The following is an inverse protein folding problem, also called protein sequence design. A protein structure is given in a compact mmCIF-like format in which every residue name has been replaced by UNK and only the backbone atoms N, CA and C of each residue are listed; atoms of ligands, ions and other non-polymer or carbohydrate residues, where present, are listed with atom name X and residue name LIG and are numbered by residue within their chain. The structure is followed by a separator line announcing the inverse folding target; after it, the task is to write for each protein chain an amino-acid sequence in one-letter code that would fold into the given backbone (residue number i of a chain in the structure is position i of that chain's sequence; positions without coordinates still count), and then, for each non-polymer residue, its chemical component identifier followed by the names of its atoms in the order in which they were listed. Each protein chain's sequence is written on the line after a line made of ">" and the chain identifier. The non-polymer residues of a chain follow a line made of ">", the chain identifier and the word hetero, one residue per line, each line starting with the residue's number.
data_IF_055567986320
#
_entry.id   IF_055567986320
#
_cell.length_a   1.000
_cell.length_b   1.000
_cell.length_c   1.000
_cell.angle_alpha   90.00
_cell.angle_beta   90.00
_cell.angle_gamma   90.00
#
_symmetry.space_group_name_H-M   'P 1'
#
loop_
_entity.id
_entity.type
_entity.pdbx_description
1 polymer ?
#
# COMPACT_ATOMS: atom_id res chain seq x y z
N UNK A 1 31.45 -14.37 -23.77
CA UNK A 1 32.52 -13.15 -24.51
C UNK A 1 31.46 -12.75 -25.78
N UNK A 2 30.75 -11.62 -26.06
CA UNK A 2 30.04 -11.10 -27.34
C UNK A 2 31.09 -10.14 -28.08
N UNK A 3 31.05 -10.00 -29.34
CA UNK A 3 31.87 -8.84 -29.61
C UNK A 3 31.21 -7.64 -29.73
N UNK A 4 31.86 -6.71 -29.46
CA UNK A 4 31.30 -5.31 -29.35
C UNK A 4 31.02 -4.75 -30.89
N UNK A 5 29.94 -3.47 -30.92
CA UNK A 5 29.76 -2.85 -32.37
C UNK A 5 31.10 -2.71 -33.01
N UNK A 6 31.73 -2.36 -31.92
CA UNK A 6 33.50 -1.15 -32.98
C UNK A 6 33.83 -2.81 -33.69
N UNK A 7 33.85 -3.90 -32.77
CA UNK A 7 34.44 -5.03 -33.50
C UNK A 7 33.64 -5.12 -35.63
N UNK A 8 32.34 -4.80 -35.18
CA UNK A 8 31.49 -5.51 -36.47
C UNK A 8 31.84 -4.14 -37.20
N UNK A 9 31.84 -3.59 -36.75
CA UNK A 9 32.97 -1.66 -37.55
C UNK A 9 33.81 -1.87 -38.06
N UNK A 10 34.70 -1.88 -37.21
CA UNK A 10 36.30 -2.68 -37.90
C UNK A 10 36.16 -3.87 -39.20
N UNK A 11 35.54 -4.76 -38.84
CA UNK A 11 35.21 -5.74 -40.25
C UNK A 11 34.03 -5.29 -41.26
N UNK A 12 33.40 -4.29 -40.82
CA UNK A 12 32.52 -4.07 -42.37
C UNK A 12 33.66 -2.64 -42.74
N UNK A 13 34.42 -1.60 -42.40
CA UNK A 13 35.39 -0.66 -42.62
C UNK A 13 36.49 -1.30 -43.63
N UNK A 14 36.59 -2.52 -43.15
CA UNK A 14 37.72 -3.57 -43.81
C UNK A 14 37.51 -3.84 -45.05
N UNK A 15 36.04 -4.35 -45.70
CA UNK A 15 35.62 -4.91 -46.64
C UNK A 15 35.38 -4.06 -47.38
N UNK A 16 35.12 -2.68 -47.24
CA UNK A 16 35.23 -1.39 -48.32
C UNK A 16 36.21 -0.54 -48.55
N UNK A 17 37.64 -0.68 -47.24
CA UNK A 17 38.84 -0.52 -47.91
C UNK A 17 39.91 -1.58 -48.78
N UNK A 18 39.11 -3.02 -48.98
CA UNK A 18 39.87 -3.76 -49.52
C UNK A 18 39.96 -3.48 -50.91
N UNK A 19 38.82 -3.56 -51.82
CA UNK A 19 39.21 -2.69 -53.20
C UNK A 19 40.05 -1.56 -53.58
N UNK A 20 40.19 -0.46 -52.64
CA UNK A 20 40.95 0.53 -53.10
C UNK A 20 42.72 0.24 -52.22
N UNK A 21 42.91 -0.67 -51.69
CA UNK A 21 43.76 -1.22 -51.54
C UNK A 21 44.17 -2.18 -52.71
N UNK A 22 43.60 -3.46 -53.13
CA UNK A 22 43.51 -3.83 -54.06
C UNK A 22 44.38 -2.95 -55.51
N UNK A 23 43.81 -2.07 -55.70
CA UNK A 23 44.31 -1.12 -56.56
C UNK A 23 46.19 -0.79 -56.66
N UNK A 24 46.61 -0.85 -55.13
CA UNK A 24 47.80 0.10 -55.25
C UNK A 24 49.12 -1.25 -55.12
N UNK A 25 48.69 -2.56 -54.15
CA UNK A 25 49.24 -4.04 -53.55
C UNK A 25 48.92 -4.89 -54.10
N UNK A 26 47.56 -5.19 -55.00
CA UNK A 26 47.42 -5.81 -56.33
C UNK A 26 46.87 -6.96 -55.59
N UNK A 27 45.99 -7.86 -56.09
CA UNK A 27 45.08 -8.56 -55.35
C UNK A 27 44.87 -9.51 -53.92
N UNK A 28 46.25 -10.63 -54.38
CA UNK A 28 46.61 -11.45 -53.59
C UNK A 28 47.42 -10.60 -52.43
N UNK A 29 47.86 -9.87 -52.34
CA UNK A 29 48.18 -8.80 -51.04
C UNK A 29 47.42 -8.00 -50.34
N UNK A 30 46.57 -8.04 -50.96
CA UNK A 30 45.36 -6.75 -50.49
C UNK A 30 44.92 -8.20 -49.20
N UNK A 31 44.28 -9.35 -50.20
CA UNK A 31 43.48 -10.47 -49.50
C UNK A 31 44.25 -10.82 -48.17
N UNK A 32 45.47 -10.97 -48.20
CA UNK A 32 46.91 -11.30 -47.37
C UNK A 32 46.67 -10.83 -45.90
N UNK A 33 46.87 -9.02 -46.88
CA UNK A 33 46.88 -8.65 -45.49
C UNK A 33 44.98 -7.68 -44.73
N UNK A 34 44.42 -8.13 -45.46
CA UNK A 34 42.76 -7.89 -44.87
C UNK A 34 42.83 -8.89 -43.87
N UNK A 35 43.06 -10.34 -44.53
CA UNK A 35 43.20 -11.21 -43.34
C UNK A 35 44.31 -10.99 -42.49
N UNK A 36 45.15 -10.54 -42.32
CA UNK A 36 45.74 -10.65 -40.96
C UNK A 36 45.24 -9.52 -40.04
N UNK A 37 44.84 -8.20 -40.81
CA UNK A 37 43.93 -7.27 -40.10
C UNK A 37 43.10 -7.95 -39.27
N UNK A 38 41.74 -8.53 -39.89
CA UNK A 38 40.98 -9.52 -39.18
C UNK A 38 41.54 -10.48 -38.02
N UNK A 39 42.29 -11.16 -38.39
CA UNK A 39 42.89 -12.11 -37.09
C UNK A 39 43.06 -11.27 -36.19
N UNK A 40 43.96 -10.13 -36.43
CA UNK A 40 44.49 -9.16 -35.43
C UNK A 40 43.57 -8.61 -34.48
N UNK A 41 42.08 -7.79 -34.98
CA UNK A 41 41.13 -7.40 -34.64
C UNK A 41 40.90 -8.66 -33.92
N UNK A 42 40.38 -9.62 -33.93
CA UNK A 42 39.66 -10.94 -33.24
C UNK A 42 40.60 -11.23 -31.90
N UNK A 43 42.13 -11.35 -32.23
CA UNK A 43 42.72 -11.25 -31.34
C UNK A 43 42.95 -10.30 -30.64
N UNK A 44 42.83 -9.16 -30.28
CA UNK A 44 42.73 -8.24 -29.21
C UNK A 44 41.51 -8.27 -29.23
N UNK A 45 40.41 -8.66 -29.27
CA UNK A 45 38.89 -9.04 -29.06
C UNK A 45 38.92 -10.40 -27.76
N UNK A 46 39.68 -11.38 -28.46
CA UNK A 46 39.75 -12.40 -27.34
C UNK A 46 40.93 -11.49 -26.14
N UNK A 47 41.88 -10.89 -26.25
CA UNK A 47 42.37 -10.04 -25.00
C UNK A 47 41.61 -9.81 -24.65
N UNK A 48 40.82 -8.61 -25.04
CA UNK A 48 39.86 -7.53 -24.17
C UNK A 48 38.87 -8.47 -23.29
N UNK A 49 38.43 -9.85 -23.55
CA UNK A 49 37.42 -10.20 -22.58
C UNK A 49 37.92 -11.18 -21.95
N UNK A 50 39.31 -11.88 -22.11
CA UNK A 50 39.83 -12.38 -20.83
C UNK A 50 40.75 -11.16 -19.63
N UNK A 51 40.93 -9.89 -20.42
CA UNK A 51 40.87 -9.11 -19.21
C UNK A 51 40.01 -9.11 -18.04
N UNK A 52 38.86 -8.93 -18.74
CA UNK A 52 37.58 -8.56 -17.88
C UNK A 52 37.64 -9.71 -17.14
N UNK A 53 37.74 -10.54 -17.25
CA UNK A 53 37.79 -12.27 -16.15
C UNK A 53 37.92 -11.53 -14.46
N UNK A 54 39.43 -11.28 -14.60
CA UNK A 54 39.79 -10.50 -13.85
C UNK A 54 40.00 -9.31 -12.95
N UNK A 55 38.74 -8.70 -13.84
CA UNK A 55 38.69 -6.68 -13.27
C UNK A 55 37.08 -7.49 -13.58
N UNK A 56 36.53 -8.21 -12.87
CA UNK A 56 34.81 -8.18 -12.61
C UNK A 56 34.54 -7.29 -12.01
N UNK A 57 33.49 -6.54 -12.34
CA UNK A 57 33.06 -5.47 -10.89
C UNK A 57 32.45 -6.54 -9.87
N UNK A 58 32.38 -6.16 -8.92
CA UNK A 58 31.48 -7.14 -7.60
C UNK A 58 30.35 -5.99 -7.42
N UNK A 59 29.09 -6.59 -7.11
CA UNK A 59 27.53 -6.08 -7.10
C UNK A 59 26.96 -6.79 -6.43
N UNK A 60 26.73 -5.92 -5.00
CA UNK A 60 25.65 -6.19 -4.26
C UNK A 60 24.18 -5.92 -4.12
N UNK A 61 23.49 -6.77 -4.13
CA UNK A 61 21.72 -5.87 -4.60
C UNK A 61 21.11 -5.90 -2.57
N UNK A 62 20.69 -4.36 -2.41
CA UNK A 62 19.99 -3.99 -1.35
C UNK A 62 18.47 -4.06 -1.13
N UNK A 63 17.73 -4.78 -1.01
CA UNK A 63 16.51 -5.18 -1.36
C UNK A 63 15.57 -4.18 0.27
N UNK A 64 14.25 -3.62 0.28
CA UNK A 64 13.84 -2.84 1.22
C UNK A 64 13.34 -4.22 2.35
N UNK A 65 13.50 -3.97 3.47
CA UNK A 65 12.94 -4.83 4.14
C UNK A 65 11.48 -5.17 4.04
N UNK A 66 10.66 -4.29 3.57
CA UNK A 66 8.97 -4.30 3.35
C UNK A 66 8.94 -3.55 1.84
N UNK A 67 8.20 -4.25 1.24
CA UNK A 67 7.78 -3.77 -0.39
C UNK A 67 6.82 -3.45 0.52
N UNK A 68 6.35 -2.26 -0.63
CA UNK A 68 4.57 -1.47 -0.43
C UNK A 68 3.54 -1.79 -1.86
N UNK A 69 2.84 -2.18 -1.86
CA UNK A 69 1.69 -2.28 -3.22
C UNK A 69 1.32 -1.01 -3.92
N UNK A 70 1.87 -1.09 -4.95
CA UNK A 70 1.07 0.31 -5.29
C UNK A 70 1.87 1.53 -5.25
N UNK A 71 3.00 1.30 -5.05
CA UNK A 71 4.32 2.48 -4.83
C UNK A 71 5.48 2.41 -5.55
N UNK A 72 5.95 2.87 -5.44
CA UNK A 72 7.99 2.75 -5.95
C UNK A 72 8.45 2.17 -4.90
N UNK A 73 9.23 1.14 -4.73
CA UNK A 73 9.67 0.96 -3.92
C UNK A 73 11.75 0.77 -4.68
N UNK A 74 12.50 1.73 -3.95
CA UNK A 74 13.77 2.06 -4.18
C UNK A 74 14.69 0.46 -4.07
N UNK A 75 15.17 -0.21 -5.51
CA UNK A 75 16.66 -1.25 -5.00
C UNK A 75 17.77 -0.30 -5.23
N UNK A 76 18.49 -0.60 -4.75
CA UNK A 76 19.90 -0.29 -4.35
C UNK A 76 20.60 -1.63 -4.76
N UNK A 77 21.76 -1.26 -6.13
CA UNK A 77 22.51 -1.94 -6.43
C UNK A 77 23.97 -1.38 -6.23
N UNK A 78 24.82 -1.59 -5.20
CA UNK A 78 25.98 -1.05 -4.76
C UNK A 78 26.83 -1.99 -5.82
N UNK A 79 27.71 -0.97 -6.72
CA UNK A 79 29.10 -2.09 -7.68
C UNK A 79 30.56 -1.20 -6.94
N UNK A 80 30.95 -2.21 -7.03
CA UNK A 80 32.33 -2.08 -6.64
C UNK A 80 33.45 -2.39 -7.90
N UNK A 81 34.48 -1.67 -8.25
CA UNK A 81 35.04 -1.60 -9.13
C UNK A 81 36.58 -1.98 -8.66
N UNK A 82 37.80 -2.56 -9.32
CA UNK A 82 38.61 -2.98 -8.81
C UNK A 82 39.84 -1.71 -9.37
N UNK A 83 40.99 -2.20 -9.73
CA UNK A 83 42.24 -1.39 -10.48
C UNK A 83 41.94 -0.68 -12.03
N UNK A 84 40.48 -0.76 -12.39
CA UNK A 84 40.23 -0.33 -14.10
C UNK A 84 39.05 -0.14 -13.39
N UNK A 85 38.62 0.95 -14.53
CA UNK A 85 37.31 1.62 -14.96
C UNK A 85 36.66 0.48 -15.74
N UNK A 86 35.11 0.60 -15.71
CA UNK A 86 34.51 -0.72 -15.95
C UNK A 86 32.99 0.07 -16.60
N UNK A 87 32.88 0.15 -17.91
CA UNK A 87 31.68 0.03 -18.61
C UNK A 87 30.60 -0.84 -18.48
N UNK A 88 29.15 -0.80 -17.83
CA UNK A 88 28.52 -1.93 -17.43
C UNK A 88 26.81 -1.72 -17.77
N UNK A 89 26.28 -2.90 -18.24
CA UNK A 89 24.74 -3.13 -18.51
C UNK A 89 24.20 -4.12 -17.00
N UNK A 90 23.31 -3.70 -16.37
CA UNK A 90 23.26 -4.80 -15.15
C UNK A 90 21.69 -4.90 -15.66
N UNK A 91 21.16 -5.90 -15.66
CA UNK A 91 19.71 -6.63 -15.36
C UNK A 91 19.66 -7.35 -14.32
N UNK A 92 18.72 -6.85 -13.27
CA UNK A 92 18.38 -7.79 -12.19
C UNK A 92 17.00 -8.48 -12.62
N UNK A 93 16.88 -9.69 -11.87
CA UNK A 93 16.17 -10.71 -12.24
C UNK A 93 15.20 -10.54 -11.57
N UNK A 94 14.00 -9.16 -10.91
CA UNK A 94 12.82 -9.29 -10.52
C UNK A 94 11.35 -10.10 -10.86
N UNK A 95 10.20 -10.42 -9.59
CA UNK A 95 9.61 -11.19 -10.06
C UNK A 95 8.99 -10.64 -11.20
N UNK A 96 8.00 -11.08 -12.49
CA UNK A 96 7.26 -11.00 -13.33
C UNK A 96 6.08 -10.11 -13.27
N UNK A 97 5.31 -10.71 -11.74
CA UNK A 97 4.11 -9.45 -11.29
C UNK A 97 4.66 -8.10 -11.50
N UNK A 98 5.62 -7.32 -10.97
CA UNK A 98 6.16 -6.16 -10.76
C UNK A 98 6.63 -5.60 -11.93
N UNK A 99 6.49 -3.93 -12.26
CA UNK A 99 6.62 -3.07 -13.32
C UNK A 99 8.29 -2.46 -12.72
N UNK A 100 8.79 -2.12 -13.70
CA UNK A 100 10.30 -1.29 -13.36
C UNK A 100 10.60 -0.43 -13.73
N UNK A 101 10.98 0.77 -13.56
CA UNK A 101 11.17 2.01 -14.41
C UNK A 101 12.20 1.78 -15.21
N UNK A 102 13.13 0.92 -14.60
CA UNK A 102 14.26 1.00 -15.96
C UNK A 102 14.52 -0.90 -15.38
N UNK A 103 14.32 -1.22 -16.98
CA UNK A 103 15.16 -2.83 -17.53
C UNK A 103 16.52 -2.80 -17.35
N UNK A 104 17.43 -1.74 -17.73
CA UNK A 104 18.65 -2.06 -18.02
C UNK A 104 19.44 -1.28 -17.55
N UNK A 105 20.67 -1.34 -16.72
CA UNK A 105 20.82 -0.03 -15.97
C UNK A 105 22.23 -0.02 -16.93
N UNK A 106 22.73 1.27 -17.19
CA UNK A 106 23.92 1.18 -17.36
C UNK A 106 24.73 2.31 -16.57
N UNK A 107 25.63 1.30 -16.74
CA UNK A 107 26.74 3.09 -16.01
C UNK A 107 28.37 2.73 -16.09
N UNK A 108 28.97 4.00 -16.12
CA UNK A 108 30.57 3.76 -15.99
C UNK A 108 31.39 4.17 -15.01
N UNK A 109 31.77 3.39 -14.09
CA UNK A 109 32.42 3.84 -13.33
C UNK A 109 33.78 3.54 -13.42
N UNK A 110 34.76 4.98 -12.55
CA UNK A 110 35.86 5.16 -12.65
C UNK A 110 36.74 3.50 -11.79
N UNK A 111 38.16 3.37 -11.94
CA UNK A 111 38.98 2.47 -11.06
C UNK A 111 38.69 2.95 -9.46
N UNK A 112 38.51 1.68 -8.84
CA UNK A 112 38.76 1.47 -7.40
C UNK A 112 37.81 2.44 -6.67
N UNK A 113 36.87 2.29 -7.58
CA UNK A 113 35.12 3.34 -7.21
C UNK A 113 33.71 2.57 -6.75
N UNK A 114 33.37 2.94 -5.59
CA UNK A 114 31.85 2.04 -5.09
C UNK A 114 30.88 2.96 -5.77
N UNK A 115 30.00 3.17 -6.67
CA UNK A 115 28.71 3.57 -7.16
C UNK A 115 27.66 3.07 -6.42
N UNK A 116 26.79 3.61 -6.23
CA UNK A 116 25.27 3.20 -6.21
C UNK A 116 24.29 3.47 -7.03
N UNK A 117 23.43 2.55 -7.64
CA UNK A 117 22.70 2.82 -8.70
C UNK A 117 21.54 2.28 -8.11
N UNK A 118 20.79 3.06 -7.98
CA UNK A 118 19.00 2.87 -7.49
C UNK A 118 18.24 3.00 -8.30
N UNK A 119 17.24 2.23 -8.55
CA UNK A 119 16.12 1.70 -9.93
C UNK A 119 14.59 1.19 -8.77
N UNK A 120 13.72 1.83 -9.22
CA UNK A 120 12.14 1.67 -8.65
C UNK A 120 11.92 0.57 -9.32
N UNK A 121 10.88 -0.41 -8.20
CA UNK A 121 9.88 -1.86 -8.69
C UNK A 121 8.90 -0.93 -7.84
N UNK A 122 7.53 -1.41 -8.83
CA UNK A 122 6.31 -1.20 -8.76
C UNK A 122 5.22 -2.52 -8.59
N UNK A 123 5.32 -3.13 -7.57
CA UNK A 123 4.68 -4.43 -7.04
C UNK A 123 2.60 -3.67 -7.22
N UNK A 124 2.23 -4.94 -8.25
CA UNK A 124 0.54 -4.78 -8.64
C UNK A 124 -0.22 -5.80 -7.64
N UNK A 125 0.54 -6.63 -6.77
CA UNK A 125 0.14 -7.33 -6.25
C UNK A 125 0.70 -7.99 -4.33
N UNK A 126 0.09 -8.30 -3.35
CA UNK A 126 0.94 -8.67 -2.69
C UNK A 126 1.30 -10.14 -2.27
N UNK A 127 1.98 -10.41 -1.23
CA UNK A 127 2.47 -11.62 -1.08
C UNK A 127 3.85 -11.78 -1.28
N UNK A 128 4.17 -13.25 -0.98
CA UNK A 128 5.73 -13.40 -1.02
C UNK A 128 6.05 -13.77 -1.85
N UNK A 129 6.94 -13.11 -2.53
CA UNK A 129 7.74 -13.36 -4.13
C UNK A 129 9.45 -13.85 -3.95
N UNK A 130 10.20 -14.11 -4.89
CA UNK A 130 11.63 -14.41 -5.11
C UNK A 130 12.02 -13.58 -5.94
N UNK A 131 13.45 -12.56 -5.98
CA UNK A 131 14.17 -11.92 -6.66
C UNK A 131 15.12 -13.72 -7.09
N UNK A 132 15.28 -13.37 -8.03
CA UNK A 132 16.45 -14.33 -8.95
C UNK A 132 18.00 -13.28 -9.22
N UNK A 133 18.66 -14.55 -9.90
CA UNK A 133 20.15 -13.69 -10.49
C UNK A 133 20.11 -12.36 -10.84
N UNK A 134 21.48 -11.86 -10.59
CA UNK A 134 21.81 -10.48 -11.31
C UNK A 134 22.35 -11.21 -12.90
N UNK A 135 21.94 -10.55 -13.89
CA UNK A 135 22.92 -10.58 -14.76
C UNK A 135 23.49 -8.82 -15.13
N UNK A 136 24.32 -9.45 -15.56
CA UNK A 136 25.53 -8.40 -15.64
C UNK A 136 26.39 -8.51 -16.61
N UNK A 137 26.53 -7.79 -17.41
CA UNK A 137 27.49 -7.36 -18.87
C UNK A 137 28.54 -6.22 -18.81
N UNK A 138 30.09 -6.62 -19.06
CA UNK A 138 30.82 -5.46 -18.77
C UNK A 138 31.33 -5.79 -20.43
N UNK A 139 31.63 -4.23 -20.43
CA UNK A 139 32.76 -3.87 -21.45
C UNK A 139 34.17 -3.96 -21.27
N UNK A 140 35.09 -4.58 -22.17
CA UNK A 140 36.59 -4.39 -22.10
C UNK A 140 37.03 -3.02 -22.07
N UNK A 141 37.85 -2.86 -21.85
CA UNK A 141 38.91 -1.19 -21.94
C UNK A 141 38.87 -1.13 -23.44
N UNK A 142 39.48 -1.77 -23.94
CA UNK A 142 39.36 -1.71 -25.68
C UNK A 142 38.18 -1.10 -25.99
N UNK A 143 36.71 -1.30 -25.47
CA UNK A 143 35.51 -1.62 -25.88
C UNK A 143 35.16 -2.88 -26.92
N UNK A 144 36.02 -3.76 -27.25
CA UNK A 144 35.80 -4.88 -28.35
C UNK A 144 34.97 -5.91 -27.83
N UNK A 145 35.26 -6.07 -26.44
CA UNK A 145 34.48 -7.41 -26.06
C UNK A 145 33.51 -7.33 -24.94
N UNK A 146 32.30 -7.76 -25.08
CA UNK A 146 31.53 -7.69 -24.01
C UNK A 146 31.98 -9.28 -23.25
N UNK A 147 31.97 -9.34 -21.69
CA UNK A 147 31.46 -10.63 -20.71
C UNK A 147 30.24 -10.52 -20.27
N UNK A 148 29.64 -11.65 -20.22
CA UNK A 148 28.43 -11.73 -19.75
C UNK A 148 28.50 -12.62 -18.37
N UNK A 149 28.08 -12.48 -17.54
CA UNK A 149 27.87 -13.61 -16.07
C UNK A 149 27.06 -12.99 -14.82
N UNK A 150 26.36 -14.40 -14.16
CA UNK A 150 25.43 -14.36 -13.51
C UNK A 150 25.87 -14.03 -12.10
N UNK A 151 25.60 -13.22 -11.11
CA UNK A 151 25.29 -13.27 -9.61
C UNK A 151 24.00 -14.14 -9.33
N UNK A 152 24.34 -15.52 -8.58
CA UNK A 152 23.49 -16.19 -8.11
C UNK A 152 22.59 -15.68 -6.32
N UNK A 153 22.04 -14.59 -6.12
CA UNK A 153 21.91 -14.19 -5.39
C UNK A 153 19.72 -14.24 -5.28
N UNK A 154 19.74 -15.73 -4.76
CA UNK A 154 17.97 -15.45 -4.08
C UNK A 154 17.47 -15.21 -3.00
N UNK A 155 16.54 -14.25 -3.10
CA UNK A 155 16.37 -12.78 -1.79
C UNK A 155 14.70 -13.69 -1.54
N UNK A 156 14.07 -13.56 -1.08
CA UNK A 156 12.71 -13.60 -0.53
C UNK A 156 12.32 -12.04 0.04
N UNK A 157 11.05 -12.14 -0.14
CA UNK A 157 10.47 -10.92 -0.16
C UNK A 157 9.09 -10.47 0.06
N UNK A 158 8.57 -10.27 0.79
CA UNK A 158 7.27 -9.70 1.24
C UNK A 158 6.93 -8.41 0.37
N UNK A 159 5.21 -8.21 0.32
CA UNK A 159 4.84 -6.77 -0.37
C UNK A 159 4.04 -7.01 0.49
N UNK A 160 3.75 -5.90 1.17
CA UNK A 160 2.97 -5.45 2.34
C UNK A 160 1.82 -4.61 1.58
N UNK A 161 0.84 -4.10 2.58
CA UNK A 161 0.23 -3.19 2.41
C UNK A 161 0.38 -1.71 2.42
N UNK A 162 0.01 -0.93 2.12
CA UNK A 162 0.79 0.86 1.46
C UNK A 162 1.21 1.19 3.22
N UNK A 163 2.72 0.87 2.93
CA UNK A 163 3.21 1.04 4.54
C UNK A 163 3.70 2.62 4.39
N UNK A 164 3.92 3.01 3.23
CA UNK A 164 4.65 4.36 2.77
C UNK A 164 3.46 5.57 2.85
N UNK A 165 2.29 4.95 2.84
CA UNK A 165 1.11 5.80 2.92
C UNK A 165 0.80 5.72 4.61
N UNK A 166 1.08 4.58 5.24
CA UNK A 166 0.67 4.76 6.65
C UNK A 166 1.77 5.63 7.64
N UNK A 167 2.85 5.01 7.26
CA UNK A 167 4.02 6.59 7.80
C UNK A 167 3.82 7.45 7.72
N UNK A 168 3.40 8.15 6.22
CA UNK A 168 2.62 9.52 6.06
C UNK A 168 1.67 9.91 7.37
N UNK A 169 0.76 8.99 7.22
CA UNK A 169 -0.65 9.45 7.96
C UNK A 169 -0.50 9.49 9.30
N UNK A 170 0.92 8.68 9.97
CA UNK A 170 1.33 8.78 11.30
C UNK A 170 2.09 9.59 11.80
N UNK A 171 2.50 10.34 11.11
CA UNK A 171 2.86 11.73 10.90
C UNK A 171 2.30 13.01 10.82
N UNK A 172 1.62 12.59 10.12
CA UNK A 172 0.45 13.75 10.26
C UNK A 172 -0.59 14.09 11.51
N UNK A 173 -0.95 12.79 12.08
CA UNK A 173 -1.92 12.76 13.14
C UNK A 173 -0.88 13.21 13.81
N UNK A 174 0.17 13.15 14.34
CA UNK A 174 1.13 13.24 15.74
C UNK A 174 1.06 14.68 15.35
N UNK A 175 1.48 15.21 14.53
CA UNK A 175 2.23 16.78 14.05
C UNK A 175 0.38 17.73 14.24
N UNK A 176 -0.58 16.69 14.43
CA UNK A 176 -2.02 17.89 14.41
C UNK A 176 -2.39 17.42 16.10
N UNK A 177 -1.66 16.20 16.37
CA UNK A 177 -1.74 16.60 18.03
C UNK A 177 -0.99 17.50 18.78
N UNK A 178 0.64 17.60 18.39
CA UNK A 178 1.29 18.71 18.91
C UNK A 178 1.06 20.08 18.91
N UNK A 179 0.72 20.50 17.74
CA UNK A 179 0.04 21.70 17.34
C UNK A 179 -1.95 21.68 18.21
N UNK A 180 -2.57 20.75 18.62
CA UNK A 180 -3.47 21.21 19.47
C UNK A 180 -2.99 20.81 20.86
N UNK A 181 -2.38 21.40 21.33
CA UNK A 181 -1.91 21.64 23.18
C UNK A 181 -2.98 22.43 23.68
N UNK A 182 -4.17 22.59 23.18
CA UNK A 182 -5.28 23.33 23.61
C UNK A 182 -6.64 23.16 23.01
N UNK A 183 -7.06 21.71 22.87
CA UNK A 183 -8.51 21.49 23.07
C UNK A 183 -8.94 21.70 24.06
N UNK A 184 -9.58 22.98 24.84
CA UNK A 184 -9.84 22.64 26.57
C UNK A 184 -10.49 21.76 26.61
N UNK A 185 -10.64 21.49 27.83
CA UNK A 185 -11.34 20.37 28.79
C UNK A 185 -12.62 20.77 28.29
N UNK A 186 -13.67 20.08 27.22
CA UNK A 186 -14.39 20.31 26.93
C UNK A 186 -15.44 19.60 28.24
N UNK A 187 -16.23 20.51 28.93
CA UNK A 187 -16.47 20.21 30.12
C UNK A 187 -18.23 19.96 29.45
N UNK A 188 -18.73 18.52 29.33
CA UNK A 188 -19.44 18.09 28.69
C UNK A 188 -20.30 17.36 29.65
N UNK A 189 -21.76 16.34 29.23
CA UNK A 189 -21.97 15.61 30.48
C UNK A 189 -21.28 14.04 29.80
N UNK A 190 -20.25 14.03 30.49
CA UNK A 190 -18.93 12.60 31.02
C UNK A 190 -20.29 11.65 31.39
N UNK A 191 -19.47 10.40 31.24
CA UNK A 191 -20.37 9.17 31.75
C UNK A 191 -18.99 8.53 33.02
N UNK A 192 -18.34 8.88 32.47
CA UNK A 192 -17.10 8.43 33.15
C UNK A 192 -16.65 8.99 34.53
N UNK A 193 -16.37 8.64 35.64
CA UNK A 193 -16.41 9.06 37.19
C UNK A 193 -14.85 10.06 36.45
N UNK A 194 -14.34 11.10 36.97
CA UNK A 194 -13.44 11.68 36.80
C UNK A 194 -13.21 12.12 38.50
N UNK A 195 -13.32 13.00 39.22
CA UNK A 195 -13.36 13.19 40.41
C UNK A 195 -14.75 13.81 40.79
N UNK A 196 -14.45 13.49 42.79
CA UNK A 196 -15.45 14.20 43.66
C UNK A 196 -14.75 15.64 43.77
N UNK A 197 -15.80 16.41 43.43
CA UNK A 197 -15.71 17.83 43.71
C UNK A 197 -16.96 18.67 44.90
N UNK A 198 -16.63 19.14 45.44
CA UNK A 198 -17.59 20.49 46.19
C UNK A 198 -18.74 20.77 45.81
N UNK A 199 -19.55 20.64 45.92
CA UNK A 199 -20.71 21.11 45.35
C UNK A 199 -20.68 22.67 45.15
N UNK A 200 -21.56 23.05 44.22
CA UNK A 200 -21.90 24.92 44.15
C UNK A 200 -22.83 24.99 43.35
N UNK A 201 -23.79 26.01 43.80
CA UNK A 201 -24.57 26.52 43.93
C UNK A 201 -24.80 26.68 41.77
N UNK A 202 -25.97 26.27 41.06
CA UNK A 202 -25.92 25.77 40.09
C UNK A 202 -25.44 24.38 39.04
N UNK A 203 -24.86 23.37 40.39
CA UNK A 203 -24.58 21.95 39.91
C UNK A 203 -25.91 21.06 39.84
N UNK A 204 -25.82 20.18 38.94
CA UNK A 204 -27.52 19.38 38.81
C UNK A 204 -26.97 18.66 39.80
N UNK A 205 -28.05 18.45 40.97
CA UNK A 205 -28.30 17.30 41.81
C UNK A 205 -28.42 15.80 41.65
N UNK A 206 -28.76 15.31 40.14
CA UNK A 206 -28.67 14.27 40.01
C UNK A 206 -26.73 13.72 39.91
N UNK A 207 -25.88 14.67 40.13
CA UNK A 207 -24.70 13.98 39.68
C UNK A 207 -24.30 14.10 41.55
N UNK A 208 -24.75 14.95 42.70
CA UNK A 208 -24.57 15.07 44.14
C UNK A 208 -24.59 12.98 44.38
N UNK A 209 -23.03 12.73 45.00
CA UNK A 209 -22.73 11.10 45.32
C UNK A 209 -23.02 11.02 46.73
N UNK A 210 -24.60 10.66 47.34
CA UNK A 210 -24.93 11.12 48.65
C UNK A 210 -23.97 9.65 49.24
N UNK A 211 -23.29 9.09 48.74
CA UNK A 211 -23.03 7.95 49.84
C UNK A 211 -21.33 8.70 50.03
N UNK A 212 -20.75 9.20 49.35
CA UNK A 212 -19.36 9.76 49.55
C UNK A 212 -19.61 10.90 50.10
N UNK A 213 -20.80 11.79 49.77
CA UNK A 213 -20.94 12.41 50.93
C UNK A 213 -21.21 11.97 52.41
N UNK A 214 -22.20 11.25 53.00
CA UNK A 214 -22.39 10.82 53.94
C UNK A 214 -20.86 10.30 54.74
N UNK A 215 -19.84 9.60 54.08
CA UNK A 215 -18.75 9.31 55.08
C UNK A 215 -17.83 10.60 55.31
N UNK A 216 -18.14 11.38 54.29
CA UNK A 216 -17.34 12.62 54.32
C UNK A 216 -17.81 13.39 55.90
N UNK A 217 -18.81 13.19 56.13
CA UNK A 217 -19.74 14.20 56.84
C UNK A 217 -19.26 13.82 58.38
N UNK A 218 -19.10 12.45 58.59
CA UNK A 218 -18.18 11.93 59.92
C UNK A 218 -17.32 12.44 60.21
N UNK A 219 -16.32 12.99 59.52
CA UNK A 219 -15.63 13.72 59.60
C UNK A 219 -14.83 14.94 60.01
N UNK A 220 -16.01 15.98 60.65
CA UNK A 220 -16.60 17.28 60.29
C UNK A 220 -15.97 17.64 59.22
N UNK A 221 -16.58 17.50 58.06
CA UNK A 221 -16.51 18.02 56.97
C UNK A 221 -17.83 18.36 56.03
N UNK A 222 -18.76 19.41 56.33
CA UNK A 222 -20.57 19.78 55.98
C UNK A 222 -20.58 19.79 54.67
N UNK A 223 -19.85 19.46 53.31
CA UNK A 223 -20.00 19.85 52.22
C UNK A 223 -20.30 18.43 51.11
N UNK A 224 -21.38 18.81 50.82
CA UNK A 224 -21.91 18.28 49.80
C UNK A 224 -20.57 17.69 48.45
N UNK A 225 -21.06 16.36 47.99
CA UNK A 225 -19.95 16.03 47.33
C UNK A 225 -20.81 15.89 45.86
N UNK A 226 -20.06 16.69 44.53
CA UNK A 226 -21.35 16.16 43.27
C UNK A 226 -19.63 15.52 42.63
N UNK A 227 -20.08 14.47 41.74
CA UNK A 227 -19.55 13.58 41.03
C UNK A 227 -18.75 14.08 39.42
N UNK A 228 -17.73 14.79 39.22
CA UNK A 228 -17.37 15.63 37.84
C UNK A 228 -17.05 14.15 36.92
N UNK A 229 -18.39 13.91 36.02
CA UNK A 229 -18.13 13.31 34.88
C UNK A 229 -17.29 13.67 33.65
N UNK A 230 -15.88 12.71 33.15
CA UNK A 230 -15.42 13.37 31.73
C UNK A 230 -16.18 12.36 30.75
N UNK A 231 -16.08 13.16 29.70
CA UNK A 231 -16.06 12.19 28.63
C UNK A 231 -15.78 11.06 28.72
N UNK A 232 -15.95 9.60 28.46
CA UNK A 232 -15.81 8.10 28.13
C UNK A 232 -14.45 8.76 26.46
N UNK A 233 -13.56 8.26 27.07
CA UNK A 233 -12.09 8.73 26.46
C UNK A 233 -12.01 7.41 25.20
N UNK A 234 -12.25 6.35 25.58
CA UNK A 234 -12.46 5.01 25.28
C UNK A 234 -13.01 4.38 24.69
N UNK A 235 -13.31 4.56 23.07
CA UNK A 235 -14.41 4.07 22.21
C UNK A 235 -13.87 2.55 21.58
N UNK A 236 -14.50 1.57 21.43
CA UNK A 236 -13.93 0.67 20.36
C UNK A 236 -14.61 0.49 19.02
N UNK A 237 -13.92 0.33 18.06
CA UNK A 237 -14.36 0.43 16.64
C UNK A 237 -13.92 -1.25 16.19
N UNK A 238 -14.66 -1.36 15.06
CA UNK A 238 -14.88 -2.89 14.91
C UNK A 238 -14.84 -2.54 13.57
N UNK A 239 -13.44 -3.23 12.60
CA UNK A 239 -13.88 -2.73 11.68
C UNK A 239 -13.63 -4.75 10.50
N UNK A 240 -14.86 -4.21 10.04
CA UNK A 240 -15.15 -5.36 9.39
C UNK A 240 -14.61 -5.38 7.55
N UNK A 241 -13.58 -6.53 7.42
CA UNK A 241 -13.34 -6.32 5.82
C UNK A 241 -13.80 -7.33 5.22
N UNK A 242 -14.46 -7.09 3.85
CA UNK A 242 -15.14 -8.43 3.10
C UNK A 242 -14.01 -8.36 2.15
N UNK A 243 -13.51 -9.69 1.97
CA UNK A 243 -12.73 -10.50 0.88
C UNK A 243 -13.29 -10.95 -0.02
N UNK A 244 -15.00 -11.16 -0.34
CA UNK A 244 -15.48 -11.68 -1.33
C UNK A 244 -15.22 -10.97 -2.72
N UNK A 245 -16.41 -12.25 -3.55
CA UNK A 245 -16.71 -11.71 -5.26
C UNK A 245 -16.49 -10.19 -5.32
N UNK A 246 -17.06 -9.08 -4.91
CA UNK A 246 -16.59 -7.77 -5.47
C UNK A 246 -15.37 -7.02 -4.81
N UNK A 247 -14.96 -7.58 -3.89
CA UNK A 247 -13.63 -7.20 -3.68
C UNK A 247 -12.43 -7.73 -4.61
N UNK A 248 -12.98 -8.53 -5.27
CA UNK A 248 -11.69 -9.38 -6.54
C UNK A 248 -11.57 -8.19 -7.75
N UNK A 249 -12.46 -7.23 -7.71
CA UNK A 249 -12.27 -6.33 -9.04
C UNK A 249 -11.22 -5.17 -9.11
N UNK A 250 -10.52 -5.52 -10.04
CA UNK A 250 -9.01 -4.49 -10.20
C UNK A 250 -9.90 -2.62 -10.23
N UNK A 251 -9.07 -1.62 -8.97
CA UNK A 251 -9.55 -0.79 -9.56
C UNK A 251 -7.91 0.17 -9.89
N UNK A 252 -7.68 0.98 -10.59
CA UNK A 252 -6.38 1.61 -10.41
C UNK A 252 -5.77 0.96 -10.77
N UNK A 253 -5.58 -0.64 -11.24
CA UNK A 253 -4.50 -1.03 -11.18
C UNK A 253 -4.03 -2.26 -9.80
N UNK A 254 -4.86 -2.05 -8.89
CA UNK A 254 -4.68 -2.84 -8.04
C UNK A 254 -6.42 -3.50 -7.56
N UNK A 255 -6.26 -4.62 -6.69
CA UNK A 255 -7.50 -4.81 -6.57
C UNK A 255 -8.25 -4.25 -5.17
N UNK A 256 -9.57 -4.19 -5.65
CA UNK A 256 -10.39 -3.48 -4.60
C UNK A 256 -10.25 -3.69 -3.22
N UNK A 257 -9.99 -5.06 -2.80
CA UNK A 257 -9.21 -5.79 -1.64
C UNK A 257 -8.25 -5.16 -0.84
N UNK A 258 -7.41 -4.61 -1.79
CA UNK A 258 -6.36 -3.74 -1.72
C UNK A 258 -6.17 -2.49 -1.01
N UNK A 259 -7.03 -1.79 -1.89
CA UNK A 259 -7.76 -0.63 -1.31
C UNK A 259 -8.47 -0.69 0.12
N UNK A 260 -9.33 -1.68 0.20
CA UNK A 260 -9.81 -1.69 1.44
C UNK A 260 -9.29 -2.66 2.73
N UNK A 261 -8.19 -3.12 2.15
CA UNK A 261 -6.95 -3.39 3.54
C UNK A 261 -6.20 -1.90 4.02
N UNK A 262 -5.96 -1.41 2.92
CA UNK A 262 -5.13 -0.23 2.93
C UNK A 262 -5.90 1.13 4.02
N UNK A 263 -7.27 0.63 3.58
CA UNK A 263 -8.21 1.80 4.27
C UNK A 263 -8.80 1.13 5.78
N UNK A 264 -8.27 -0.31 5.83
CA UNK A 264 -8.63 -1.08 7.33
C UNK A 264 -7.11 -0.40 8.02
N UNK A 265 -6.08 -0.57 7.43
CA UNK A 265 -5.11 -0.38 8.60
C UNK A 265 -4.84 1.36 8.84
N UNK A 266 -5.72 2.24 7.78
CA UNK A 266 -5.20 3.68 7.79
C UNK A 266 -6.05 4.19 9.04
N UNK A 267 -7.41 3.39 8.95
CA UNK A 267 -8.41 3.68 9.95
C UNK A 267 -8.22 3.37 11.72
N UNK A 268 -7.39 1.70 11.64
CA UNK A 268 -6.56 1.69 12.88
C UNK A 268 -5.80 2.01 13.04
N UNK A 269 -4.81 3.13 12.53
CA UNK A 269 -3.62 3.60 12.83
C UNK A 269 -4.25 5.03 13.38
N UNK A 270 -5.21 5.69 13.12
CA UNK A 270 -5.74 6.39 13.41
C UNK A 270 -6.50 6.41 14.59
N UNK A 271 -7.16 5.34 14.77
CA UNK A 271 -8.32 4.72 16.00
C UNK A 271 -7.04 4.66 17.19
N UNK A 272 -6.10 4.04 16.99
CA UNK A 272 -4.98 3.52 17.78
C UNK A 272 -3.79 4.59 18.39
N UNK A 273 -4.20 5.34 17.43
CA UNK A 273 -3.36 7.10 18.01
C UNK A 273 -4.01 8.05 18.65
N UNK A 274 -5.32 7.88 18.74
CA UNK A 274 -6.55 8.07 19.74
C UNK A 274 -6.84 7.87 20.83
N UNK A 275 -6.33 6.53 21.33
CA UNK A 275 -6.20 5.71 22.19
C UNK A 275 -7.72 4.68 22.54
N UNK A 276 -8.06 4.58 21.04
CA UNK A 276 -9.32 3.66 21.02
C UNK A 276 -8.70 2.04 20.79
N UNK A 277 -9.99 1.27 21.20
CA UNK A 277 -9.53 -0.30 20.88
C UNK A 277 -9.99 -0.46 19.38
N UNK A 278 -8.96 -1.35 18.60
CA UNK A 278 -9.38 -1.50 17.56
C UNK A 278 -9.35 -3.22 17.41
N UNK A 279 -10.77 -3.57 16.68
CA UNK A 279 -10.90 -5.21 16.24
C UNK A 279 -10.99 -5.16 15.03
N UNK A 280 -10.05 -5.82 14.17
CA UNK A 280 -10.67 -6.42 12.61
C UNK A 280 -11.04 -7.88 12.22
N UNK A 281 -12.63 -7.54 11.69
CA UNK A 281 -12.87 -9.05 11.21
C UNK A 281 -12.85 -8.62 9.87
N UNK A 282 -12.43 -10.20 9.14
CA UNK A 282 -12.11 -10.58 7.52
C UNK A 282 -12.92 -11.44 7.29
N UNK A 283 -13.85 -11.45 6.69
CA UNK A 283 -15.24 -12.26 5.80
C UNK A 283 -15.11 -12.58 4.61
N UNK A 284 -15.45 -13.65 4.25
CA UNK A 284 -16.39 -13.67 2.67
C UNK A 284 -17.69 -14.62 3.30
N UNK A 285 -17.95 -15.78 2.70
CA UNK A 285 -19.25 -16.57 3.78
C UNK A 285 -18.96 -16.99 4.96
N UNK A 286 -17.79 -17.08 5.43
CA UNK A 286 -17.65 -17.17 7.06
C UNK A 286 -16.58 -15.88 7.13
N UNK A 287 -16.38 -15.46 8.53
CA UNK A 287 -15.37 -14.71 9.14
C UNK A 287 -13.70 -16.00 9.44
N UNK A 288 -12.99 -15.68 8.28
CA UNK A 288 -11.88 -16.36 8.84
C UNK A 288 -10.79 -15.79 9.83
N UNK A 289 -10.96 -14.32 10.29
CA UNK A 289 -9.96 -14.11 10.88
C UNK A 289 -10.86 -12.89 11.75
N UNK A 290 -10.67 -13.41 12.93
CA UNK A 290 -11.38 -11.89 13.71
C UNK A 290 -10.10 -11.96 14.50
N UNK A 291 -9.71 -10.44 14.95
CA UNK A 291 -8.57 -9.84 15.81
C UNK A 291 -9.22 -9.08 16.59
N UNK A 292 -9.49 -9.70 18.00
CA UNK A 292 -10.21 -8.85 19.48
C UNK A 292 -9.57 -7.70 19.15
N UNK A 293 -10.44 -6.44 19.63
CA UNK A 293 -10.71 -4.88 20.18
C UNK A 293 -9.10 -5.12 20.99
N UNK A 294 -8.11 -4.67 20.40
CA UNK A 294 -6.65 -4.06 22.04
C UNK A 294 -6.42 -2.42 21.33
N UNK A 295 -5.24 -2.46 22.04
CA UNK A 295 -4.90 -1.01 21.97
C UNK A 295 -3.49 -0.76 21.78
N UNK A 296 -2.87 -0.08 21.48
CA UNK A 296 -1.07 0.58 21.55
C UNK A 296 -0.36 0.08 20.35
N UNK A 297 0.92 0.57 19.71
CA UNK A 297 0.89 0.47 18.32
C UNK A 297 1.71 -1.13 18.17
N UNK A 298 1.88 -1.88 19.45
CA UNK A 298 2.11 -3.07 19.39
C UNK A 298 1.18 -3.87 18.39
N UNK A 299 -0.18 -3.44 18.92
CA UNK A 299 -0.96 -4.11 18.58
C UNK A 299 -1.31 -3.55 16.54
N UNK A 300 -1.14 -2.62 16.12
CA UNK A 300 -0.98 -2.09 14.74
C UNK A 300 0.24 -3.27 14.27
N UNK A 301 0.98 -3.64 14.42
CA UNK A 301 2.01 -4.45 14.20
C UNK A 301 0.96 -5.85 13.70
N UNK A 302 0.46 -6.02 14.93
CA UNK A 302 -0.07 -7.40 14.65
C UNK A 302 -0.94 -7.79 13.94
N UNK A 303 -1.78 -6.25 13.47
CA UNK A 303 -3.15 -5.76 12.26
C UNK A 303 -2.22 -6.47 11.40
N UNK A 304 -0.98 -5.35 10.81
CA UNK A 304 -0.30 -5.45 9.50
C UNK A 304 0.10 -6.92 9.28
N UNK A 305 1.11 -7.47 10.01
CA UNK A 305 1.68 -9.08 9.88
C UNK A 305 0.19 -9.95 9.71
N UNK A 306 -0.88 -9.81 10.36
CA UNK A 306 -2.09 -10.73 10.14
C UNK A 306 -2.63 -10.45 9.03
N UNK A 307 -2.99 -9.26 8.54
CA UNK A 307 -3.68 -8.59 7.43
C UNK A 307 -3.26 -9.21 5.97
N UNK A 308 -1.89 -8.29 5.84
CA UNK A 308 -0.92 -9.06 5.04
C UNK A 308 -0.76 -10.12 4.32
N UNK A 309 -1.26 -11.44 4.65
CA UNK A 309 -1.39 -12.34 3.48
C UNK A 309 -2.84 -12.82 2.83
N UNK A 310 -3.84 -12.14 3.43
CA UNK A 310 -5.15 -12.07 3.43
C UNK A 310 -5.33 -11.88 1.54
N UNK A 311 -6.17 -12.47 0.67
CA UNK A 311 -5.93 -12.51 -0.68
C UNK A 311 -7.69 -12.67 -0.71
N UNK A 312 -8.28 -11.95 -1.70
CA UNK A 312 -9.81 -11.73 -2.39
C UNK A 312 -9.82 -12.76 -2.64
N UNK A 313 -11.18 -13.51 -2.36
CA UNK A 313 -11.76 -14.87 -3.42
C UNK A 313 -13.21 -14.32 -3.85
N UNK A 314 -13.06 -14.76 -4.89
CA UNK A 314 -14.66 -15.21 -5.72
C UNK A 314 -15.68 -15.77 -5.57
N UNK A 315 -15.93 -15.66 -4.29
CA UNK A 315 -16.89 -16.47 -3.10
C UNK A 315 -18.08 -14.76 -2.63
N UNK A 316 -19.69 -15.48 -2.88
CA UNK A 316 -20.48 -14.64 -2.19
C UNK A 316 -20.51 -14.36 -0.87
N UNK A 317 -20.31 -13.29 -0.76
CA UNK A 317 -20.04 -12.90 1.11
C UNK A 317 -21.13 -12.61 1.82
N UNK A 318 -21.45 -13.89 3.66
CA UNK A 318 -22.27 -13.88 4.49
C UNK A 318 -22.25 -12.81 5.33
N UNK A 319 -22.78 -11.71 4.79
CA UNK A 319 -22.89 -10.37 5.53
C UNK A 319 -23.72 -10.57 6.94
N UNK A 320 -24.34 -11.44 6.67
CA UNK A 320 -25.27 -11.60 7.89
C UNK A 320 -24.58 -12.40 8.94
N UNK A 321 -24.21 -13.79 8.37
CA UNK A 321 -23.04 -14.07 9.58
C UNK A 321 -21.97 -13.36 10.05
N UNK A 322 -21.35 -12.41 9.12
CA UNK A 322 -20.09 -11.51 9.66
C UNK A 322 -21.00 -10.63 10.69
N UNK A 323 -21.97 -9.93 10.77
CA UNK A 323 -22.63 -9.28 11.63
C UNK A 323 -23.03 -10.12 12.82
N UNK A 324 -23.19 -11.21 12.72
CA UNK A 324 -23.56 -12.29 13.96
C UNK A 324 -22.89 -12.55 15.15
N UNK A 325 -21.56 -12.84 13.92
CA UNK A 325 -19.99 -12.87 14.62
C UNK A 325 -19.71 -12.09 15.25
N UNK A 326 -20.05 -10.41 14.69
CA UNK A 326 -19.95 -9.44 15.83
C UNK A 326 -20.53 -9.02 16.99
N UNK A 327 -22.12 -9.43 16.55
CA UNK A 327 -23.10 -9.11 17.81
C UNK A 327 -22.71 -10.00 18.66
N UNK A 328 -21.91 -11.31 18.55
CA UNK A 328 -21.77 -12.54 19.84
C UNK A 328 -19.99 -11.87 19.94
N UNK A 329 -19.14 -11.48 19.73
CA UNK A 329 -17.68 -11.48 19.84
C UNK A 329 -18.00 -9.71 20.77
N UNK A 330 -18.83 -8.82 20.01
CA UNK A 330 -18.49 -7.63 20.71
C UNK A 330 -19.93 -7.14 21.43
N UNK A 331 -19.92 -7.04 22.73
CA UNK A 331 -21.06 -6.93 23.90
C UNK A 331 -21.36 -5.49 24.15
N UNK A 332 -20.27 -4.35 24.15
CA UNK A 332 -20.51 -3.39 24.05
C UNK A 332 -20.33 -2.70 23.07
N UNK A 333 -21.29 -1.15 23.02
CA UNK A 333 -21.61 -0.32 22.02
C UNK A 333 -19.91 0.03 21.28
N UNK A 334 -20.26 -0.10 20.04
CA UNK A 334 -19.14 -0.02 19.46
C UNK A 334 -19.44 0.75 18.06
N UNK A 335 -17.95 1.16 17.49
CA UNK A 335 -18.67 1.76 15.70
C UNK A 335 -18.07 0.63 15.08
N UNK A 336 -18.91 0.25 14.21
CA UNK A 336 -18.44 -1.04 13.38
C UNK A 336 -18.70 -0.51 12.20
N UNK A 337 -17.76 -0.77 11.42
CA UNK A 337 -17.30 -0.07 9.64
C UNK A 337 -17.04 -1.42 9.36
N UNK A 338 -17.81 -1.11 8.26
CA UNK A 338 -17.77 -2.17 6.87
C UNK A 338 -17.31 -1.88 5.72
N UNK A 339 -16.20 -2.20 5.54
CA UNK A 339 -15.55 -1.73 4.16
C UNK A 339 -15.82 -3.02 2.98
N UNK A 340 -16.35 -2.96 2.32
CA UNK A 340 -17.11 -3.46 0.73
C UNK A 340 -17.63 -2.49 -0.02
N UNK A 341 -18.12 -3.21 -1.50
CA UNK A 341 -18.73 -2.46 -2.19
C UNK A 341 -19.98 -3.07 -2.53
N UNK A 342 -21.41 -1.90 -2.88
CA UNK A 342 -22.34 -1.82 -3.08
C UNK A 342 -22.77 -1.54 -4.37
N UNK A 343 -22.99 -2.59 -5.42
CA UNK A 343 -23.92 -2.26 -7.24
C UNK A 343 -24.74 -1.89 -6.89
N UNK A 344 -25.71 -2.78 -6.52
CA UNK A 344 -27.44 -2.43 -6.53
C UNK A 344 -28.28 -2.78 -5.41
N UNK A 345 -29.22 -2.11 -5.09
CA UNK A 345 -29.78 -2.63 -3.90
C UNK A 345 -30.63 -4.36 -3.91
N UNK A 346 -30.64 -4.65 -5.04
CA UNK A 346 -31.34 -6.10 -5.06
C UNK A 346 -30.37 -7.14 -5.11
N UNK A 347 -29.00 -6.75 -5.39
CA UNK A 347 -27.72 -7.79 -4.96
C UNK A 347 -27.16 -7.51 -3.60
N UNK A 348 -27.25 -6.24 -3.13
CA UNK A 348 -27.21 -5.61 -1.82
C UNK A 348 -28.18 -5.69 -0.88
N UNK A 349 -29.50 -6.36 -0.92
CA UNK A 349 -30.49 -6.81 0.17
C UNK A 349 -29.62 -7.23 1.28
N UNK A 350 -28.91 -8.36 1.31
CA UNK A 350 -28.38 -8.83 2.68
C UNK A 350 -27.52 -8.10 3.40
N UNK A 351 -26.71 -7.42 2.52
CA UNK A 351 -25.76 -6.26 3.26
C UNK A 351 -26.51 -5.13 3.75
N UNK A 352 -28.03 -4.86 2.97
CA UNK A 352 -28.60 -4.02 3.69
C UNK A 352 -29.58 -4.40 5.07
N UNK A 353 -30.02 -5.68 5.32
CA UNK A 353 -30.28 -6.65 6.07
C UNK A 353 -29.83 -6.09 7.05
N UNK A 354 -28.22 -6.89 6.88
CA UNK A 354 -27.33 -7.10 8.10
C UNK A 354 -26.77 -5.84 8.40
N UNK A 355 -26.66 -4.51 8.15
CA UNK A 355 -26.16 -3.54 8.90
C UNK A 355 -27.60 -2.42 9.57
N UNK A 356 -29.02 -3.36 8.78
CA UNK A 356 -30.07 -2.44 9.71
C UNK A 356 -29.89 -3.52 10.85
N UNK A 357 -29.34 -4.30 10.83
CA UNK A 357 -29.45 -5.33 12.49
C UNK A 357 -28.71 -4.96 13.18
N UNK A 358 -27.58 -4.50 13.14
CA UNK A 358 -26.42 -3.34 14.40
C UNK A 358 -26.99 -2.21 14.70
N UNK A 359 -28.18 -1.45 13.73
CA UNK A 359 -28.47 0.00 14.28
C UNK A 359 -28.71 -0.15 15.55
N UNK A 360 -29.62 -0.74 16.28
CA UNK A 360 -30.41 -0.83 17.51
C UNK A 360 -28.88 -0.43 18.67
N UNK A 361 -28.05 -1.16 18.54
CA UNK A 361 -27.02 -1.51 19.82
C UNK A 361 -25.79 -0.77 19.13
N UNK A 362 -24.94 -0.90 17.79
CA UNK A 362 -24.13 -0.20 17.60
C UNK A 362 -24.18 0.83 16.74
N UNK A 363 -23.37 1.64 16.39
CA UNK A 363 -23.06 2.01 15.32
C UNK A 363 -22.74 2.31 14.00
N UNK A 364 -23.31 1.46 13.23
CA UNK A 364 -23.09 1.06 11.85
C UNK A 364 -22.73 2.41 10.54
N UNK A 365 -21.23 1.67 10.22
CA UNK A 365 -21.07 2.47 9.09
C UNK A 365 -20.55 1.75 7.83
N UNK A 366 -21.32 1.98 6.82
CA UNK A 366 -20.82 1.62 5.38
C UNK A 366 -20.09 2.42 4.87
N UNK A 367 -19.08 1.59 4.49
CA UNK A 367 -17.79 2.25 3.44
C UNK A 367 -17.91 1.73 2.20
N UNK A 368 -17.60 2.01 1.10
CA UNK A 368 -18.06 1.72 -0.19
C UNK A 368 -16.74 2.38 -0.85
N UNK A 369 -16.20 1.64 -1.85
CA UNK A 369 -14.87 2.07 -2.86
C UNK A 369 -15.61 1.84 -4.35
N UNK A 370 -15.59 3.24 -4.50
CA UNK A 370 -15.96 3.89 -5.80
C UNK A 370 -14.92 3.51 -7.17
N UNK A 371 -15.02 2.82 -8.19
CA UNK A 371 -14.47 2.93 -9.04
C UNK A 371 -14.76 4.22 -10.40
N UNK A 372 -13.60 4.85 -10.02
CA UNK A 372 -13.47 6.27 -10.73
C UNK A 372 -13.75 6.16 -12.23
N UNK A 373 -13.16 4.98 -12.36
CA UNK A 373 -13.65 4.56 -14.32
C UNK A 373 -15.37 4.75 -14.61
N UNK A 374 -16.07 4.44 -13.81
CA UNK A 374 -17.38 4.18 -14.22
C UNK A 374 -17.65 5.84 -14.02
N UNK A 375 -17.56 6.67 -12.82
CA UNK A 375 -17.81 7.98 -12.92
C UNK A 375 -17.21 8.69 -14.17
N UNK A 376 -16.23 8.38 -14.81
CA UNK A 376 -15.06 8.87 -15.91
C UNK A 376 -16.62 8.47 -17.39
N UNK A 377 -17.07 7.27 -16.99
CA UNK A 377 -17.70 7.14 -18.47
C UNK A 377 -19.06 7.73 -18.64
N UNK A 378 -19.74 7.67 -16.82
CA UNK A 378 -20.96 8.44 -16.60
C UNK A 378 -21.22 9.84 -17.84
N UNK A 379 -20.07 10.40 -17.21
CA UNK A 379 -19.60 12.34 -17.58
C UNK A 379 -18.69 12.25 -18.51
N UNK A 380 -18.33 11.19 -19.48
CA UNK A 380 -17.89 11.86 -20.76
C UNK A 380 -18.96 11.77 -21.70
N UNK A 381 -18.98 12.96 -22.34
CA UNK A 381 -19.97 13.03 -23.51
C UNK A 381 -19.16 12.08 -24.61
N UNK A 382 -20.04 11.54 -25.63
CA UNK A 382 -19.32 11.22 -26.49
C UNK A 382 -20.68 10.83 -27.70
N UNK A 383 -19.85 10.68 -28.64
CA UNK A 383 -21.31 10.65 -30.10
C UNK A 383 -21.11 9.67 -30.34
N UNK A 384 -19.76 8.32 -30.00
CA UNK A 384 -20.11 6.95 -30.83
C UNK A 384 -21.69 6.18 -29.98
N UNK A 385 -21.96 5.54 -30.94
CA UNK A 385 -23.18 4.81 -30.61
C UNK A 385 -23.49 3.88 -28.95
N UNK A 386 -22.03 3.15 -29.42
CA UNK A 386 -21.42 1.69 -28.74
C UNK A 386 -21.27 2.81 -27.28
N UNK A 387 -20.49 3.86 -27.09
CA UNK A 387 -19.72 4.17 -26.08
C UNK A 387 -21.46 4.98 -25.49
N UNK A 388 -21.88 5.57 -25.84
CA UNK A 388 -23.84 5.84 -25.54
C UNK A 388 -24.18 4.93 -24.75
N UNK A 389 -24.56 4.07 -25.28
CA UNK A 389 -24.35 2.55 -24.27
C UNK A 389 -24.24 2.47 -23.13
N UNK A 390 -22.47 1.89 -23.44
CA UNK A 390 -21.99 2.21 -21.91
C UNK A 390 -21.89 3.36 -21.09
N UNK A 391 -22.01 4.46 -21.53
CA UNK A 391 -22.42 6.10 -20.55
C UNK A 391 -23.88 5.28 -20.04
N UNK A 392 -24.91 5.22 -20.85
CA UNK A 392 -26.28 4.87 -20.43
C UNK A 392 -25.72 3.90 -19.38
N UNK A 393 -25.42 2.71 -19.26
CA UNK A 393 -25.15 1.80 -17.94
C UNK A 393 -24.54 2.80 -16.66
N UNK A 394 -23.47 2.93 -17.40
CA UNK A 394 -22.59 3.58 -16.14
C UNK A 394 -23.63 4.60 -15.19
N UNK A 395 -24.59 5.56 -15.86
CA UNK A 395 -25.17 6.43 -15.28
C UNK A 395 -26.70 5.53 -14.22
N UNK A 396 -27.02 4.60 -14.99
CA UNK A 396 -28.34 3.21 -14.33
C UNK A 396 -27.33 3.05 -12.98
N UNK A 397 -26.30 1.93 -12.95
CA UNK A 397 -25.13 1.85 -11.75
C UNK A 397 -25.28 2.95 -10.88
N UNK A 398 -24.94 4.42 -11.03
CA UNK A 398 -24.46 5.15 -10.41
C UNK A 398 -26.14 5.40 -9.42
N UNK A 399 -26.80 5.73 -10.25
CA UNK A 399 -28.49 6.13 -9.86
C UNK A 399 -28.35 4.67 -8.80
N UNK A 400 -28.72 3.62 -9.43
CA UNK A 400 -28.82 2.26 -8.01
C UNK A 400 -28.28 2.24 -7.08
N UNK A 401 -27.06 2.86 -7.29
CA UNK A 401 -26.22 2.62 -5.90
C UNK A 401 -26.51 3.94 -4.65
N UNK A 402 -26.64 4.79 -5.34
CA UNK A 402 -27.39 6.37 -4.73
C UNK A 402 -28.87 6.06 -3.61
N UNK A 403 -29.65 5.23 -4.45
CA UNK A 403 -30.84 4.30 -3.71
C UNK A 403 -30.57 3.58 -2.45
N UNK A 404 -29.79 2.80 -3.09
CA UNK A 404 -29.32 1.63 -1.61
C UNK A 404 -28.57 2.81 -0.66
N UNK A 405 -27.75 3.38 -0.67
CA UNK A 405 -27.33 4.44 0.28
C UNK A 405 -28.36 5.39 1.21
N UNK A 406 -29.11 5.88 0.13
CA UNK A 406 -30.42 6.51 0.91
C UNK A 406 -31.04 5.93 1.37
N UNK A 407 -31.52 4.52 1.63
CA UNK A 407 -32.39 3.39 2.38
C UNK A 407 -31.24 3.11 3.72
N UNK A 408 -30.54 3.21 3.20
CA UNK A 408 -29.07 2.89 4.42
C UNK A 408 -28.90 3.91 5.20
N UNK A 409 -29.07 5.46 4.64
CA UNK A 409 -29.60 6.69 5.76
C UNK A 409 -30.79 6.32 6.89
N UNK A 410 -31.34 6.55 5.63
CA UNK A 410 -32.76 6.68 6.52
C UNK A 410 -32.74 5.33 7.45
N UNK A 411 -32.18 4.21 7.52
CA UNK A 411 -32.15 3.17 8.40
C UNK A 411 -30.75 3.66 9.84
N UNK A 412 -30.50 4.48 9.64
CA UNK A 412 -29.36 5.00 10.86
C UNK A 412 -28.17 4.49 10.63
N UNK A 413 -27.55 4.29 9.21
CA UNK A 413 -26.61 3.43 8.76
C UNK A 413 -25.50 4.69 8.45
N UNK A 414 -24.68 4.98 9.06
CA UNK A 414 -23.50 5.66 8.48
C UNK A 414 -23.00 5.25 6.97
N UNK A 415 -22.69 6.41 6.02
CA UNK A 415 -22.04 6.05 4.33
C UNK A 415 -21.10 7.01 3.97
N UNK A 416 -20.03 5.87 3.59
CA UNK A 416 -19.26 6.67 2.74
C UNK A 416 -18.85 6.17 1.87
N UNK A 417 -18.96 6.55 0.57
CA UNK A 417 -18.79 6.53 -0.99
C UNK A 417 -17.74 7.24 -1.47
N UNK A 418 -16.39 6.69 -1.74
CA UNK A 418 -15.16 7.65 -2.52
C UNK A 418 -14.48 6.99 -3.38
N UNK A 419 -14.02 7.37 -4.32
CA UNK A 419 -13.02 6.64 -4.70
C UNK A 419 -11.57 6.17 -4.14
N UNK A 420 -11.31 4.81 -4.38
CA UNK A 420 -10.23 3.51 -4.04
C UNK A 420 -9.37 4.54 -3.54
N UNK A 421 -8.64 5.53 -4.42
CA UNK A 421 -7.65 6.15 -4.20
C UNK A 421 -7.22 7.24 -2.92
N UNK A 422 -8.83 7.50 -2.43
CA UNK A 422 -8.86 8.86 -1.27
C UNK A 422 -10.01 7.98 -0.05
N UNK A 423 -10.37 6.87 -0.53
CA UNK A 423 -11.19 6.37 0.38
C UNK A 423 -10.82 6.36 2.15
N UNK A 424 -9.44 5.93 1.89
CA UNK A 424 -8.67 5.69 3.17
C UNK A 424 -8.48 7.43 4.32
N UNK A 425 -8.19 8.22 3.49
CA UNK A 425 -7.87 9.56 3.95
C UNK A 425 -9.22 9.99 4.33
N UNK A 426 -10.51 10.27 3.46
CA UNK A 426 -12.13 10.66 3.67
C UNK A 426 -12.70 9.67 5.44
N UNK A 427 -12.10 8.73 5.31
CA UNK A 427 -12.64 7.96 6.24
C UNK A 427 -11.90 8.43 7.37
N UNK A 428 -10.56 8.33 7.67
CA UNK A 428 -9.99 8.95 8.81
C UNK A 428 -10.39 9.86 9.11
N UNK A 429 -10.67 10.73 8.47
CA UNK A 429 -11.05 12.52 9.01
C UNK A 429 -12.72 12.15 9.01
N UNK A 430 -13.69 11.89 8.46
CA UNK A 430 -14.96 11.31 9.04
C UNK A 430 -14.86 10.47 10.32
N UNK A 431 -14.13 9.50 10.82
CA UNK A 431 -13.88 8.85 12.21
C UNK A 431 -13.46 10.10 13.24
N UNK A 432 -12.58 10.67 13.02
CA UNK A 432 -12.37 11.92 13.90
C UNK A 432 -13.22 12.70 14.17
N UNK A 433 -13.54 13.50 12.86
CA UNK A 433 -15.45 14.16 12.93
C UNK A 433 -16.37 13.50 14.19
N UNK A 434 -16.44 12.38 13.63
CA UNK A 434 -17.47 11.47 14.82
C UNK A 434 -16.87 11.14 16.55
N UNK A 435 -15.79 11.47 16.32
CA UNK A 435 -15.28 11.34 17.86
C UNK A 435 -14.93 12.66 18.20
N UNK A 436 -14.82 13.88 17.63
CA UNK A 436 -14.61 15.09 18.07
C UNK A 436 -16.41 15.73 18.36
N UNK A 437 -17.72 15.19 17.47
CA UNK A 437 -18.76 15.25 17.98
C UNK A 437 -19.33 14.36 19.42
N UNK A 438 -18.62 13.47 19.94
CA UNK A 438 -19.00 12.69 20.75
C UNK A 438 -20.20 11.81 20.27
N UNK A 439 -20.55 11.20 18.99
CA UNK A 439 -21.27 10.34 18.89
C UNK A 439 -21.26 9.14 18.41
N UNK A 440 -20.23 9.06 18.83
CA UNK A 440 -19.47 7.28 19.39
C UNK A 440 -19.80 6.61 20.18
#
# INVERSE_FOLDING_TARGET
>A
MIPSQRVYFFLVSAIFIAPILSIIVGIYASIAIMILLDITILIFMVIDGVKIKNNRVKITRELPLRLSIGRDNPVILTVTTGNSPAKIQIRDYYPPEFKVDTDIITAEINANQTEELTYNVYPHQRGEFTWKNIAIRQLGMWGLAWDDWKITENTDVKVYPDLVGLRSLSIKLTLQSSGSIRQARQMGIGTEFAELRNYRSGDDLRFIDWKATARRSYNNNTGLLVRVLEPEQEQTLIILLDRGRLMTAKVQGLQRFDWGLNTTLALALAALHRGDRVGVGVFDRQVHTWISPERGQSHLNRLIDKLTPIQPELLESDYLGAVTHVVQQQTRRALVVLITDIVDITASAELLAALTKLAPRYLPFSVTLKDPQIDDLAHTFTQDTTQSYMRAVALDLLAQRQVAFAQLKHKGVLVLDAPANQISNQLVDRYLMLKAKNQL
#
